data_IF_622636942777
#
_entry.id   IF_622636942777
#
_cell.length_a   1.000
_cell.length_b   1.000
_cell.length_c   1.000
_cell.angle_alpha   90.00
_cell.angle_beta   90.00
_cell.angle_gamma   90.00
#
_symmetry.space_group_name_H-M   'P 1'
#
loop_
_entity.id
_entity.type
_entity.pdbx_description
1 polymer ?
#
# COMPACT_ATOMS: atom_id res chain seq x y z
N UNK A 1 -15.29 -7.09 -3.15
CA UNK A 1 -15.85 -6.11 -3.06
C UNK A 1 -15.14 -5.19 -3.84
N UNK A 2 -15.69 -3.79 -3.84
CA UNK A 2 -14.18 -3.22 -4.76
C UNK A 2 -12.83 -2.84 -3.57
N UNK A 3 -11.72 -2.63 -3.83
CA UNK A 3 -10.43 -1.93 -2.89
C UNK A 3 -10.97 -0.91 -2.55
N UNK A 4 -10.86 -0.91 -0.83
CA UNK A 4 -11.22 0.83 -0.37
C UNK A 4 -9.85 1.55 -0.58
N UNK A 5 -10.09 2.83 -1.21
CA UNK A 5 -9.32 4.02 -1.38
C UNK A 5 -8.21 4.49 -0.02
N UNK A 6 -7.51 4.06 -0.79
CA UNK A 6 -6.02 4.72 0.67
C UNK A 6 -5.32 6.05 0.23
N UNK A 7 -5.69 7.10 0.90
CA UNK A 7 -5.34 8.39 0.77
C UNK A 7 -3.71 8.43 1.59
N UNK A 8 -2.71 9.45 1.02
CA UNK A 8 -1.85 9.24 1.58
C UNK A 8 -1.57 10.48 3.13
N UNK A 9 -0.26 9.96 3.87
CA UNK A 9 -0.40 11.08 4.73
C UNK A 9 1.31 11.43 4.23
N UNK A 10 1.54 12.80 4.18
CA UNK A 10 3.06 13.20 3.65
C UNK A 10 3.87 13.34 5.04
N UNK A 11 4.58 12.80 4.70
CA UNK A 11 5.97 13.33 5.61
C UNK A 11 6.50 14.34 5.14
N UNK A 12 6.89 15.28 6.26
CA UNK A 12 7.22 16.77 5.74
C UNK A 12 8.37 16.67 6.48
N UNK A 13 9.58 17.06 5.60
CA UNK A 13 10.97 17.56 5.60
C UNK A 13 11.37 18.39 7.07
N UNK A 14 12.02 17.82 7.63
CA UNK A 14 12.35 18.91 9.01
C UNK A 14 11.04 19.40 9.83
N UNK A 15 10.13 18.27 10.15
CA UNK A 15 8.95 18.50 10.71
C UNK A 15 8.47 17.29 10.95
N UNK A 16 7.35 17.35 11.83
CA UNK A 16 6.99 15.80 12.45
C UNK A 16 5.51 15.82 11.63
N UNK A 17 4.83 14.75 11.90
CA UNK A 17 3.71 14.03 11.47
C UNK A 17 3.10 13.54 12.83
N UNK A 18 1.86 13.79 13.36
CA UNK A 18 1.18 12.74 14.41
C UNK A 18 0.57 11.91 13.28
N UNK A 19 0.61 10.66 14.36
CA UNK A 19 0.70 9.12 13.88
C UNK A 19 -1.20 9.15 13.23
N UNK A 20 -0.76 9.13 11.66
CA UNK A 20 -2.30 8.77 10.57
C UNK A 20 -3.36 7.77 11.35
N UNK A 21 -4.38 7.67 11.66
CA UNK A 21 -5.40 6.50 11.57
C UNK A 21 -5.37 5.57 10.35
N UNK A 22 -5.00 4.32 10.73
CA UNK A 22 -4.90 3.80 9.40
C UNK A 22 -6.11 3.17 8.62
N UNK A 23 -6.44 2.33 7.45
CA UNK A 23 -7.52 2.19 7.12
C UNK A 23 -7.50 0.59 7.75
N UNK A 24 -8.55 -0.05 8.05
CA UNK A 24 -8.79 -1.53 7.66
C UNK A 24 -9.14 -1.91 6.58
N UNK A 25 -8.30 -3.33 6.12
CA UNK A 25 -8.12 -3.74 5.11
C UNK A 25 -9.64 -4.95 4.95
N UNK A 26 -10.48 -4.95 3.85
CA UNK A 26 -10.94 -6.39 3.81
C UNK A 26 -10.07 -7.69 3.28
N UNK A 27 -10.47 -8.94 3.68
CA UNK A 27 -9.86 -9.64 3.76
C UNK A 27 -9.93 -10.09 1.96
N UNK A 28 -8.90 -11.16 1.88
CA UNK A 28 -9.46 -11.81 0.50
C UNK A 28 -8.81 -11.28 -0.86
N UNK A 29 -9.19 -12.35 -1.65
CA UNK A 29 -8.85 -12.04 -3.38
C UNK A 29 -9.76 -10.85 -3.74
N UNK A 30 -8.87 -9.86 -4.45
CA UNK A 30 -9.74 -8.78 -5.15
C UNK A 30 -10.37 -7.54 -4.11
N UNK A 31 -9.88 -7.68 -2.64
CA UNK A 31 -10.39 -7.13 -1.49
C UNK A 31 -9.00 -6.64 -0.99
N UNK A 32 -9.12 -5.27 -0.22
CA UNK A 32 -7.92 -4.93 0.49
C UNK A 32 -8.69 -3.03 0.12
N UNK A 33 -7.32 -2.55 -0.26
CA UNK A 33 -6.45 -1.16 -0.21
C UNK A 33 -6.41 -0.97 -1.49
N UNK A 34 -6.40 0.39 -2.37
CA UNK A 34 -5.76 0.88 -3.09
C UNK A 34 -5.19 2.12 -3.10
N UNK A 35 -3.86 2.92 -2.98
CA UNK A 35 -3.58 3.97 -3.61
C UNK A 35 -3.97 4.41 -4.92
N UNK A 36 -4.76 5.04 -5.25
CA UNK A 36 -5.63 5.52 -6.14
C UNK A 36 -4.34 6.18 -7.29
N UNK A 37 -4.96 5.79 -8.59
CA UNK A 37 -4.12 7.13 -9.81
C UNK A 37 -4.98 8.83 -9.55
N UNK A 38 -5.98 8.61 -8.80
CA UNK A 38 -6.66 10.24 -8.70
C UNK A 38 -8.01 9.52 -8.12
N UNK A 39 -8.31 10.27 -6.66
CA UNK A 39 -9.24 10.45 -6.16
C UNK A 39 -9.76 12.06 -6.18
N UNK A 40 -10.94 12.25 -6.17
CA UNK A 40 -11.03 13.97 -5.96
C UNK A 40 -10.81 14.58 -4.65
N UNK A 41 -9.87 15.42 -5.04
CA UNK A 41 -9.09 16.03 -4.00
C UNK A 41 -7.21 15.28 -4.53
N UNK A 42 -6.58 14.75 -5.83
CA UNK A 42 -5.66 15.04 -5.93
C UNK A 42 -4.61 13.87 -5.78
N UNK A 43 -4.97 12.86 -5.16
CA UNK A 43 -4.11 11.44 -4.60
C UNK A 43 -3.63 10.92 -5.57
N UNK A 44 -2.89 10.99 -6.14
CA UNK A 44 -1.95 9.76 -7.00
C UNK A 44 -1.18 8.97 -6.56
N UNK A 45 -1.15 7.35 -7.15
CA UNK A 45 0.00 6.54 -6.63
C UNK A 45 1.62 6.94 -6.95
N UNK A 46 2.34 7.36 -5.95
CA UNK A 46 3.69 6.93 -6.24
C UNK A 46 4.37 6.04 -5.86
N UNK A 47 4.61 5.09 -6.13
CA UNK A 47 5.15 3.91 -5.58
C UNK A 47 6.61 3.93 -5.06
N UNK A 48 7.69 4.49 -5.76
CA UNK A 48 8.77 5.13 -5.84
C UNK A 48 8.84 5.78 -4.47
N UNK A 49 8.03 6.66 -3.72
CA UNK A 49 7.64 7.08 -2.93
C UNK A 49 7.12 6.95 -1.50
N UNK A 50 6.19 5.70 -1.37
CA UNK A 50 5.16 4.78 -0.81
C UNK A 50 6.26 4.05 0.09
N UNK A 51 5.85 4.15 1.13
CA UNK A 51 6.07 3.52 2.40
C UNK A 51 4.87 2.91 3.23
N UNK A 52 3.97 1.82 3.12
CA UNK A 52 3.24 1.39 3.94
C UNK A 52 3.44 1.15 5.44
N UNK A 53 2.58 1.21 5.90
CA UNK A 53 2.66 0.82 7.48
C UNK A 53 1.42 -0.53 7.23
N UNK A 54 1.56 -1.18 7.60
CA UNK A 54 0.50 -2.94 8.31
C UNK A 54 0.78 -3.04 9.60
N UNK A 55 -0.36 -3.12 10.36
CA UNK A 55 -0.64 -3.55 11.68
C UNK A 55 -1.45 -4.63 11.13
N UNK A 56 -1.15 -5.78 12.28
CA UNK A 56 -2.27 -6.90 12.02
C UNK A 56 -2.31 -7.34 13.98
N UNK A 57 -3.94 -7.14 14.38
CA UNK A 57 -4.45 -7.09 15.11
C UNK A 57 -5.67 -8.52 15.03
N UNK A 58 -5.32 -9.33 14.41
CA UNK A 58 -6.36 -9.93 13.75
C UNK A 58 -6.25 -11.55 14.87
N UNK A 59 -5.70 -11.43 15.71
CA UNK A 59 -5.66 -12.50 16.81
C UNK A 59 -4.86 -14.19 15.83
N UNK A 60 -4.15 -13.75 15.00
CA UNK A 60 -3.30 -14.73 13.78
C UNK A 60 -2.47 -14.29 13.02
N UNK A 61 -1.05 -15.04 12.40
CA UNK A 61 -0.77 -14.49 11.57
C UNK A 61 -1.49 -14.38 10.43
N UNK A 62 -1.05 -13.51 9.53
CA UNK A 62 -1.83 -13.15 8.24
C UNK A 62 -0.19 -12.28 7.38
N UNK A 63 -1.01 -12.54 5.76
CA UNK A 63 0.12 -12.01 4.63
C UNK A 63 -0.61 -10.55 4.29
N UNK A 64 -0.16 -9.53 4.34
CA UNK A 64 -0.16 -8.80 3.03
C UNK A 64 0.59 -9.05 1.92
N UNK A 65 -0.43 -9.05 0.72
CA UNK A 65 0.18 -8.71 -0.45
C UNK A 65 0.14 -7.71 -1.50
N UNK A 66 1.25 -7.17 -2.14
CA UNK A 66 0.91 -5.98 -3.32
C UNK A 66 1.43 -6.90 -4.21
N UNK A 67 0.00 -5.86 -5.17
CA UNK A 67 -0.13 -6.79 -6.26
C UNK A 67 0.83 -6.57 -7.43
N UNK A 68 1.17 -7.70 -8.15
CA UNK A 68 2.30 -7.12 -9.47
C UNK A 68 1.16 -6.26 -10.31
N UNK A 69 2.15 -5.31 -10.77
CA UNK A 69 1.51 -4.22 -11.79
C UNK A 69 0.74 -4.97 -12.85
N UNK A 70 0.31 -3.99 -14.22
CA UNK A 70 0.03 -4.46 -15.59
C UNK A 70 0.97 -3.66 -16.40
N UNK A 71 1.02 -4.65 -17.28
CA UNK A 71 2.28 -4.26 -18.65
C UNK A 71 1.11 -3.97 -19.91
N UNK A 72 1.59 -3.00 -20.45
CA UNK A 72 2.22 -1.20 -19.64
C UNK A 72 1.42 -0.77 -18.45
N UNK A 73 1.97 -0.19 -17.59
CA UNK A 73 3.41 0.45 -17.79
C UNK A 73 4.90 -0.73 -16.60
N UNK A 74 3.92 -1.70 -15.87
CA UNK A 74 4.84 -2.39 -15.18
C UNK A 74 5.66 -3.10 -16.27
N UNK A 75 6.74 -3.12 -16.56
CA UNK A 75 7.67 -3.63 -17.37
C UNK A 75 8.06 -5.28 -16.58
N UNK A 76 8.32 -5.30 -15.74
CA UNK A 76 8.91 -5.75 -14.19
C UNK A 76 7.58 -6.61 -13.75
N UNK A 77 6.16 -6.25 -13.71
CA UNK A 77 5.04 -7.20 -13.59
C UNK A 77 5.35 -9.20 -13.44
N UNK A 78 6.55 -9.33 -14.41
CA UNK A 78 6.75 -10.75 -14.32
C UNK A 78 7.36 -11.47 -13.23
N UNK A 79 7.61 -10.73 -12.89
CA UNK A 79 8.33 -10.57 -11.09
C UNK A 79 7.30 -11.30 -9.92
N UNK A 80 6.10 -11.06 -10.28
CA UNK A 80 5.18 -11.28 -9.58
C UNK A 80 4.82 -10.44 -8.55
N UNK A 81 3.67 -10.71 -7.27
CA UNK A 81 3.47 -10.11 -6.19
C UNK A 81 4.63 -10.40 -5.28
N UNK A 82 4.72 -9.25 -4.57
CA UNK A 82 5.09 -9.49 -3.34
C UNK A 82 4.29 -9.63 -2.15
N UNK A 83 5.08 -10.89 -1.33
CA UNK A 83 4.02 -11.76 -0.41
C UNK A 83 5.08 -11.20 0.84
N UNK A 84 4.37 -10.36 2.21
CA UNK A 84 5.09 -10.22 3.44
C UNK A 84 3.73 -10.69 4.59
N UNK A 85 4.42 -11.63 5.45
CA UNK A 85 3.69 -12.54 6.53
C UNK A 85 3.90 -11.12 7.88
N UNK A 86 2.81 -11.25 8.34
CA UNK A 86 2.47 -10.35 9.26
C UNK A 86 2.05 -11.05 10.83
N UNK A 87 2.76 -11.17 11.72
CA UNK A 87 2.58 -12.24 12.42
C UNK A 87 1.64 -11.46 13.90
N UNK A 88 0.79 -11.68 14.66
CA UNK A 88 0.04 -11.18 15.59
C UNK A 88 0.21 -10.33 16.19
N UNK A 89 -0.61 -8.57 16.69
CA UNK A 89 0.67 -7.79 17.34
C UNK A 89 1.58 -7.45 16.47
N UNK A 90 1.83 -7.47 15.30
CA UNK A 90 3.17 -6.81 14.80
C UNK A 90 2.56 -6.16 13.65
N UNK A 91 3.64 -5.23 13.91
CA UNK A 91 3.57 -3.86 12.31
C UNK A 91 5.04 -4.37 11.55
N UNK A 92 4.42 -4.21 10.08
CA UNK A 92 5.64 -4.01 8.69
C UNK A 92 5.67 -2.67 8.19
N UNK A 93 6.78 -2.38 8.11
CA UNK A 93 7.02 -1.16 7.08
C UNK A 93 7.44 -1.71 5.73
N UNK A 94 6.69 -1.41 4.67
CA UNK A 94 6.87 -2.22 3.44
C UNK A 94 7.37 -1.19 2.12
N UNK A 95 7.87 -1.20 1.69
CA UNK A 95 8.42 -0.23 0.52
C UNK A 95 9.47 0.92 0.46
N UNK A 96 10.04 1.77 0.20
CA UNK A 96 9.75 1.90 -1.15
C UNK A 96 8.96 0.86 -2.35
N UNK A 97 8.73 1.08 -3.59
CA UNK A 97 7.79 0.30 -4.24
C UNK A 97 8.27 0.42 -5.86
N UNK A 98 9.06 -0.05 -6.50
CA UNK A 98 8.95 0.21 -7.95
C UNK A 98 7.61 -0.14 -9.25
N UNK A 99 7.22 1.35 -9.54
CA UNK A 99 6.15 1.71 -10.71
C UNK A 99 6.54 0.30 -11.45
N UNK A 100 7.43 0.03 -12.22
CA UNK A 100 8.17 -1.23 -13.24
C UNK A 100 7.49 -2.48 -12.80
N UNK A 101 7.53 -2.52 -11.21
CA UNK A 101 6.99 -3.69 -11.10
C UNK A 101 5.66 -3.48 -10.04
N UNK A 102 4.92 -3.09 -9.61
CA UNK A 102 3.63 -2.51 -8.89
C UNK A 102 2.50 -2.44 -9.39
N UNK A 103 2.67 -0.82 -10.43
CA UNK A 103 1.58 -0.53 -10.82
C UNK A 103 1.03 -1.02 -11.48
N UNK A 104 -0.53 -0.77 -11.47
CA UNK A 104 -1.90 -1.14 -12.05
C UNK A 104 -1.89 -0.39 -13.48
N UNK A 105 -2.02 -0.86 -14.52
CA UNK A 105 -2.77 -0.19 -15.70
C UNK A 105 -3.85 1.89 -15.88
N UNK A 106 -4.60 0.97 -14.54
CA UNK A 106 -4.87 2.50 -14.34
C UNK A 106 -4.59 3.52 -13.67
N UNK A 107 -2.68 2.97 -12.59
CA UNK A 107 -2.19 3.70 -12.35
C UNK A 107 -2.28 4.07 -10.75
N UNK A 108 -3.21 2.67 -9.99
CA UNK A 108 -3.27 2.62 -8.99
C UNK A 108 -1.83 1.33 -8.21
N UNK A 109 -1.74 1.60 -7.38
CA UNK A 109 -0.71 0.67 -6.29
C UNK A 109 -1.98 -0.14 -5.24
N UNK A 110 -1.98 -1.41 -5.24
CA UNK A 110 -3.15 -2.69 -4.84
C UNK A 110 -2.33 -3.34 -4.21
N UNK A 111 -3.29 -3.44 -2.73
CA UNK A 111 -2.69 -4.05 -1.61
C UNK A 111 -3.80 -4.91 -1.25
N UNK A 112 -3.50 -6.08 -1.02
CA UNK A 112 -4.69 -7.10 -0.38
C UNK A 112 -3.75 -7.62 0.80
N UNK A 113 -4.77 -8.14 1.92
CA UNK A 113 -4.49 -9.14 2.98
C UNK A 113 -5.24 -10.43 3.56
N UNK A 114 -4.66 -11.58 3.71
CA UNK A 114 -5.50 -12.76 3.74
C UNK A 114 -6.35 -12.42 5.47
N UNK A 115 -6.34 -11.75 5.99
CA UNK A 115 -6.91 -11.14 7.41
C UNK A 115 -7.31 -9.43 7.48
N UNK A 116 -8.06 -9.32 8.52
CA UNK A 116 -7.76 -7.68 8.35
C UNK A 116 -6.96 -7.70 9.28
N UNK A 117 -6.17 -5.89 8.40
CA UNK A 117 -4.80 -5.79 8.62
C UNK A 117 -5.66 -3.98 8.91
N UNK A 118 -4.31 -3.17 9.73
CA UNK A 118 -4.64 -1.76 9.45
C UNK A 118 -3.69 -1.30 8.78
N UNK A 119 -4.24 -0.21 7.32
CA UNK A 119 -3.01 -0.22 6.75
C UNK A 119 -3.20 1.61 6.94
N UNK A 120 -1.47 2.03 6.49
CA UNK A 120 -1.30 3.39 6.50
C UNK A 120 -0.37 3.36 5.14
N UNK A 121 -0.95 4.51 4.38
CA UNK A 121 0.24 4.61 3.32
C UNK A 121 1.15 6.28 3.73
N UNK A 122 1.78 6.24 3.21
CA UNK A 122 3.08 7.45 3.76
C UNK A 122 3.75 7.66 2.40
N UNK A 123 3.67 9.11 2.07
CA UNK A 123 4.36 9.69 1.20
C UNK A 123 6.07 10.18 1.93
N UNK A 124 7.12 9.46 1.05
CA UNK A 124 8.18 10.05 1.40
C UNK A 124 8.31 11.31 0.80
N UNK A 125 9.11 12.58 1.20
CA UNK A 125 9.43 13.44 0.29
C UNK A 125 10.69 13.17 -0.15
N UNK A 126 10.77 13.72 -1.63
CA UNK A 126 11.94 13.33 -2.88
C UNK A 126 12.91 14.31 -2.40
N UNK A 127 13.12 15.80 -2.35
CA UNK A 127 14.12 16.65 -1.60
C UNK A 127 13.52 17.21 -0.12
N UNK A 128 15.04 17.56 0.65
CA UNK A 128 14.46 18.52 1.77
C UNK A 128 14.83 19.77 1.76
#
# INVERSE_FOLDING_TARGET
>A
MAPTALAYSNLVPNSDLADPAGVATVAGAGNGVKIPSITAGATRSFPELTVLRVSNASGGSGTVTIKAGAYPPAIAAGQGDLTVTVANAATRWIGPFESGRFLQSDGSLLVESSVVMTVTAFKVPRNT
#
